data_IF_303033780478
#
_entry.id   IF_303033780478
#
_cell.length_a   1.000
_cell.length_b   1.000
_cell.length_c   1.000
_cell.angle_alpha   90.00
_cell.angle_beta   90.00
_cell.angle_gamma   90.00
#
_symmetry.space_group_name_H-M   'P 1'
#
loop_
_entity.id
_entity.type
_entity.pdbx_description
1 polymer ?
#
# COMPACT_ATOMS: atom_id res chain seq x y z
N UNK A 1 26.56 20.65 -0.06
CA UNK A 1 25.76 20.57 1.21
C UNK A 1 25.97 18.97 2.19
N UNK A 2 25.33 19.10 2.89
CA UNK A 2 25.61 17.87 4.28
C UNK A 2 25.15 16.84 3.22
N UNK A 3 26.22 15.77 3.23
CA UNK A 3 25.59 14.33 2.44
C UNK A 3 25.70 13.58 3.37
N UNK A 4 25.51 13.59 4.79
CA UNK A 4 25.76 13.08 5.79
C UNK A 4 24.16 13.39 6.56
N UNK A 5 23.36 11.84 6.69
CA UNK A 5 22.22 11.56 7.51
C UNK A 5 21.57 10.83 9.32
N UNK A 6 21.17 11.10 10.10
CA UNK A 6 21.04 10.02 11.10
C UNK A 6 20.06 8.64 10.27
N UNK A 7 19.04 8.82 9.60
CA UNK A 7 18.66 8.03 8.32
C UNK A 7 18.49 7.96 7.67
N UNK A 8 18.83 6.90 6.70
CA UNK A 8 18.13 7.35 4.53
C UNK A 8 16.98 6.37 4.88
N UNK A 9 15.68 6.76 4.31
CA UNK A 9 14.49 5.76 4.16
C UNK A 9 14.61 5.85 2.29
N UNK A 10 14.00 4.53 2.09
CA UNK A 10 14.47 3.85 0.42
C UNK A 10 12.93 3.60 0.22
N UNK A 11 12.04 4.32 -0.57
CA UNK A 11 10.67 4.28 -0.89
C UNK A 11 9.75 4.97 -0.20
N UNK A 12 9.08 5.76 -0.87
CA UNK A 12 8.23 7.18 0.02
C UNK A 12 6.80 6.61 -0.31
N UNK A 13 6.56 5.01 0.10
CA UNK A 13 4.76 5.10 -0.14
C UNK A 13 4.65 4.86 1.30
N UNK A 14 3.34 4.08 1.71
CA UNK A 14 2.63 4.15 2.88
C UNK A 14 3.30 3.94 4.76
N UNK A 15 4.33 3.04 3.99
CA UNK A 15 5.33 2.60 5.43
C UNK A 15 6.23 3.43 5.32
N UNK A 16 7.16 3.86 4.65
CA UNK A 16 8.38 5.02 4.62
C UNK A 16 7.89 5.98 5.16
N UNK A 17 6.48 7.10 4.57
CA UNK A 17 6.25 8.50 4.73
C UNK A 17 5.86 8.02 6.44
N UNK A 18 5.20 7.22 7.18
CA UNK A 18 4.87 6.91 8.32
C UNK A 18 6.21 7.03 9.43
N UNK A 19 6.97 6.33 8.93
CA UNK A 19 8.69 5.97 9.63
C UNK A 19 8.90 6.88 9.35
N UNK A 20 9.06 7.93 8.45
CA UNK A 20 10.12 9.49 8.38
C UNK A 20 9.34 10.26 9.00
N UNK A 21 7.93 9.93 9.30
CA UNK A 21 6.77 11.28 9.89
C UNK A 21 7.04 10.65 11.48
N UNK A 22 7.42 9.60 12.12
CA UNK A 22 7.59 9.38 13.09
C UNK A 22 9.16 9.70 13.84
N UNK A 23 10.36 9.13 12.62
CA UNK A 23 11.43 9.59 13.12
C UNK A 23 11.56 11.50 13.10
N UNK A 24 11.11 11.85 12.27
CA UNK A 24 10.91 13.68 12.11
C UNK A 24 11.02 14.27 13.56
N UNK A 25 9.42 13.33 14.52
CA UNK A 25 9.60 13.94 15.61
C UNK A 25 10.45 13.75 16.84
N UNK A 26 11.58 12.93 16.50
CA UNK A 26 12.52 12.53 17.07
C UNK A 26 13.74 13.85 16.85
N UNK A 27 13.44 14.88 16.44
CA UNK A 27 14.77 15.69 15.41
C UNK A 27 15.87 15.41 14.52
N UNK A 28 15.77 13.98 14.13
CA UNK A 28 16.86 12.84 13.67
C UNK A 28 16.97 13.58 12.49
N UNK A 29 17.69 13.82 11.42
CA UNK A 29 17.92 14.46 10.16
C UNK A 29 17.41 13.07 9.34
N UNK A 30 16.85 13.34 8.09
CA UNK A 30 16.19 12.44 7.71
C UNK A 30 16.36 12.01 6.07
N UNK A 31 17.09 11.33 4.96
CA UNK A 31 16.94 11.58 3.84
C UNK A 31 15.96 10.56 3.14
N UNK A 32 14.73 10.60 2.74
CA UNK A 32 14.02 10.26 1.82
C UNK A 32 14.38 9.94 0.69
N UNK A 33 14.70 9.11 0.01
CA UNK A 33 14.99 8.63 -1.58
C UNK A 33 13.98 7.21 -2.16
N UNK A 34 12.87 8.46 -3.40
CA UNK A 34 12.09 7.92 -4.31
C UNK A 34 12.14 7.82 -5.48
N UNK A 35 12.44 6.64 -5.81
CA UNK A 35 12.84 6.51 -7.45
C UNK A 35 11.56 7.35 -8.42
N UNK A 36 10.36 6.95 -8.33
CA UNK A 36 9.53 7.85 -8.76
C UNK A 36 9.31 9.34 -8.54
N UNK A 37 9.27 10.12 -10.12
CA UNK A 37 9.34 11.58 -10.11
C UNK A 37 7.55 12.26 -9.06
N UNK A 38 6.31 11.37 -9.36
CA UNK A 38 5.58 12.02 -8.84
C UNK A 38 4.97 11.00 -7.66
N UNK A 39 3.86 11.24 -7.32
CA UNK A 39 3.02 10.12 -5.99
C UNK A 39 2.31 9.27 -7.17
N UNK A 40 2.45 8.07 -6.80
CA UNK A 40 1.27 6.92 -7.55
C UNK A 40 0.11 7.33 -7.60
N UNK A 41 -0.91 7.43 -8.66
CA UNK A 41 -1.71 8.32 -8.96
C UNK A 41 -2.59 7.10 -7.87
N UNK A 42 -2.61 5.39 -8.61
CA UNK A 42 -3.49 4.57 -8.63
C UNK A 42 -4.05 4.24 -7.15
N UNK A 43 -5.08 3.37 -6.34
CA UNK A 43 -5.44 3.13 -5.15
C UNK A 43 -4.56 1.64 -5.36
N UNK A 44 -3.85 1.28 -4.33
CA UNK A 44 -3.24 0.09 -3.85
C UNK A 44 -4.04 -0.96 -2.36
N UNK A 45 -3.27 -0.14 -1.72
CA UNK A 45 -4.43 -0.50 -0.10
C UNK A 45 -5.64 0.50 -0.11
N UNK A 46 -6.47 -0.36 0.37
CA UNK A 46 -7.88 0.48 0.63
C UNK A 46 -8.17 0.62 2.16
N UNK A 47 -7.85 -0.09 2.93
CA UNK A 47 -8.35 -0.53 4.55
C UNK A 47 -7.04 -0.39 5.55
N UNK A 48 -7.46 0.27 6.37
CA UNK A 48 -6.63 0.51 8.01
C UNK A 48 -7.43 0.05 8.77
N UNK A 49 -7.18 -0.43 10.01
CA UNK A 49 -7.64 -0.76 11.60
C UNK A 49 -7.25 0.83 12.26
N UNK A 50 -7.83 0.68 13.98
CA UNK A 50 -7.76 1.77 14.14
C UNK A 50 -6.35 1.72 15.36
N UNK A 51 -5.12 0.78 15.42
CA UNK A 51 -4.07 0.57 15.54
C UNK A 51 -3.40 1.74 14.59
N UNK A 52 -3.32 1.51 12.93
CA UNK A 52 -2.69 2.37 12.12
C UNK A 52 -3.56 3.73 12.24
N UNK A 53 -4.83 4.14 12.59
CA UNK A 53 -5.28 5.32 12.82
C UNK A 53 -4.50 6.03 14.19
N UNK A 54 -4.34 5.40 15.51
CA UNK A 54 -3.65 5.74 16.02
C UNK A 54 -2.17 5.96 15.89
N UNK A 55 -1.43 5.20 15.15
CA UNK A 55 -0.14 6.12 14.61
C UNK A 55 -0.24 7.46 14.12
N UNK A 56 -1.24 7.57 13.02
CA UNK A 56 -1.84 8.57 12.66
C UNK A 56 -2.24 9.68 13.13
N UNK A 57 -2.47 9.34 14.70
CA UNK A 57 -2.55 10.46 15.44
C UNK A 57 -1.27 11.05 16.25
N UNK A 58 -0.10 10.18 16.36
CA UNK A 58 0.74 10.18 16.59
C UNK A 58 1.92 10.92 15.73
N UNK A 59 1.78 11.01 14.77
CA UNK A 59 2.28 11.53 13.68
C UNK A 59 1.77 13.17 12.86
N UNK A 60 0.28 13.50 13.67
CA UNK A 60 0.25 14.68 13.68
C UNK A 60 -1.07 14.47 12.74
N UNK A 61 -1.34 13.98 12.36
CA UNK A 61 -2.28 13.78 10.40
C UNK A 61 -3.76 13.27 10.64
N UNK A 62 -3.80 12.38 12.14
CA UNK A 62 -5.51 12.17 12.11
C UNK A 62 -6.44 13.20 11.34
N UNK A 63 -6.46 14.19 12.15
CA UNK A 63 -7.60 14.93 11.81
C UNK A 63 -7.70 15.90 10.60
N UNK A 64 -6.31 15.67 9.43
CA UNK A 64 -6.28 15.82 8.18
C UNK A 64 -6.82 14.82 7.14
N UNK A 65 -6.26 13.72 8.03
CA UNK A 65 -6.94 12.52 6.96
C UNK A 65 -7.99 12.00 6.86
N UNK A 66 -8.87 12.31 8.18
CA UNK A 66 -10.05 11.98 8.25
C UNK A 66 -11.28 11.97 7.18
N UNK A 67 -10.90 13.31 6.87
CA UNK A 67 -11.85 13.50 5.75
C UNK A 67 -11.73 13.14 4.28
N UNK A 68 -10.42 12.25 4.17
CA UNK A 68 -10.31 11.21 3.50
C UNK A 68 -10.49 9.88 3.57
N UNK A 69 -11.35 9.64 4.57
CA UNK A 69 -11.78 8.08 5.10
C UNK A 69 -13.49 8.07 5.13
N UNK A 70 -13.56 6.95 4.87
CA UNK A 70 -15.16 6.31 6.02
C UNK A 70 -14.72 5.37 7.14
N UNK A 71 -15.89 5.15 7.41
CA UNK A 71 -16.08 3.92 8.54
C UNK A 71 -16.21 2.81 7.57
N UNK A 72 -15.24 1.97 8.14
CA UNK A 72 -15.67 0.49 7.49
C UNK A 72 -16.62 -0.50 8.05
N UNK A 73 -17.82 -1.28 7.64
CA UNK A 73 -18.92 -1.44 8.82
C UNK A 73 -18.56 -2.92 8.25
N UNK A 74 -17.32 -3.49 7.99
CA UNK A 74 -17.27 -4.72 7.91
C UNK A 74 -17.67 -6.03 6.77
N UNK A 75 -17.24 -6.93 6.77
CA UNK A 75 -17.76 -7.99 5.77
C UNK A 75 -18.86 -8.69 5.67
N UNK A 76 -19.63 -9.42 4.65
CA UNK A 76 -20.01 -10.60 4.75
C UNK A 76 -19.76 -11.17 3.40
N UNK A 77 -19.61 -12.65 4.00
CA UNK A 77 -19.44 -13.46 3.17
C UNK A 77 -20.55 -13.97 2.80
N UNK A 78 -20.40 -14.55 1.59
CA UNK A 78 -21.86 -14.87 0.59
C UNK A 78 -21.80 -16.19 -0.57
N UNK A 79 -22.37 -16.59 -0.90
CA UNK A 79 -22.35 -18.07 -1.90
C UNK A 79 -22.69 -17.46 -2.85
N UNK A 80 -22.65 -18.63 -4.39
CA UNK A 80 -23.03 -18.59 -5.52
C UNK A 80 -24.47 -18.22 -5.78
N UNK A 81 -24.74 -18.35 -4.52
CA UNK A 81 -26.56 -17.93 -4.53
C UNK A 81 -26.94 -16.59 -4.20
N UNK A 82 -26.11 -15.89 -3.24
CA UNK A 82 -26.25 -14.91 -2.50
C UNK A 82 -26.97 -15.25 -0.54
N UNK A 83 -26.51 -16.45 -0.56
CA UNK A 83 -26.56 -17.03 0.72
C UNK A 83 -26.30 -16.59 1.65
N UNK A 84 -26.09 -15.99 3.01
CA UNK A 84 -25.28 -15.51 3.76
C UNK A 84 -24.20 -16.20 4.40
N UNK A 85 -23.03 -17.04 4.75
CA UNK A 85 -22.62 -18.04 4.91
C UNK A 85 -21.69 -17.14 6.36
N UNK A 86 -21.61 -16.00 6.25
CA UNK A 86 -21.12 -15.53 7.58
C UNK A 86 -20.90 -14.01 7.46
N UNK A 87 -21.91 -13.55 8.69
CA UNK A 87 -21.88 -11.69 8.85
C UNK A 87 -20.77 -11.36 9.54
N UNK A 88 -20.13 -10.62 9.05
CA UNK A 88 -18.89 -10.38 10.21
C UNK A 88 -18.90 -8.71 10.29
N UNK A 89 -20.05 -8.14 11.06
CA UNK A 89 -20.18 -6.28 11.06
C UNK A 89 -18.96 -6.27 12.17
N UNK A 90 -18.16 -4.72 11.36
CA UNK A 90 -17.42 -4.41 12.82
C UNK A 90 -18.39 -3.50 13.75
N UNK A 91 -17.67 -3.52 15.18
CA UNK A 91 -18.55 -2.80 16.21
C UNK A 91 -18.69 -1.23 15.77
N UNK A 92 -19.73 -0.44 15.97
CA UNK A 92 -19.76 0.55 16.29
C UNK A 92 -19.56 1.80 17.14
N UNK A 93 -18.80 1.21 18.41
CA UNK A 93 -18.08 2.01 19.16
C UNK A 93 -17.06 2.14 18.72
N UNK A 94 -16.25 3.50 19.51
CA UNK A 94 -14.87 3.60 19.46
C UNK A 94 -14.12 2.35 20.26
N UNK A 95 -12.72 2.31 19.42
CA UNK A 95 -12.46 1.68 20.51
C UNK A 95 -11.13 2.36 21.68
N UNK A 96 -10.23 1.33 22.41
CA UNK A 96 -9.16 1.75 23.22
C UNK A 96 -8.20 2.44 22.44
N UNK A 97 -7.98 2.47 21.15
CA UNK A 97 -7.46 3.32 20.53
C UNK A 97 -8.39 5.37 20.31
N UNK A 98 -9.09 5.30 20.79
CA UNK A 98 -9.84 6.57 20.76
C UNK A 98 -10.38 6.66 19.21
N UNK A 99 -10.65 5.67 18.43
CA UNK A 99 -11.58 5.80 16.94
C UNK A 99 -12.03 4.37 16.83
N UNK A 100 -12.89 4.59 15.50
CA UNK A 100 -13.70 3.50 14.83
C UNK A 100 -12.47 2.41 15.06
N UNK A 101 -13.13 0.89 15.00
CA UNK A 101 -12.29 -0.12 14.97
C UNK A 101 -11.84 -0.33 12.96
N UNK A 102 -12.43 0.21 11.79
CA UNK A 102 -11.73 0.07 10.99
C UNK A 102 -12.21 1.50 9.91
N UNK A 103 -11.58 1.62 8.94
CA UNK A 103 -11.53 2.37 7.42
C UNK A 103 -11.07 2.25 6.36
N UNK A 104 -11.89 2.84 5.28
CA UNK A 104 -11.95 2.68 4.05
C UNK A 104 -11.09 3.95 3.89
N UNK A 105 -10.28 4.09 2.77
CA UNK A 105 -9.17 4.82 2.28
C UNK A 105 -9.14 5.02 0.59
N UNK A 106 -8.27 5.83 0.55
CA UNK A 106 -7.91 6.48 -1.14
C UNK A 106 -5.91 6.03 -0.71
N UNK A 107 -5.16 5.34 -0.71
CA UNK A 107 -4.02 5.46 -0.45
C UNK A 107 -3.42 6.78 -1.18
N UNK A 108 -2.90 7.07 -2.49
CA UNK A 108 -3.18 8.55 -2.55
C UNK A 108 -3.25 9.65 -2.19
N UNK A 109 -4.63 9.86 -1.64
CA UNK A 109 -4.52 10.91 -0.97
C UNK A 109 -3.93 10.88 1.02
N UNK A 110 -3.97 9.59 1.21
CA UNK A 110 -3.28 9.57 2.42
C UNK A 110 -1.48 9.98 2.21
N UNK A 111 -1.00 9.22 1.10
CA UNK A 111 0.59 9.61 1.08
C UNK A 111 0.63 11.24 0.43
N UNK A 112 -0.58 12.40 -0.26
CA UNK A 112 -0.37 13.01 0.01
C UNK A 112 -0.33 13.72 1.24
N UNK A 113 -1.25 13.62 1.91
CA UNK A 113 -1.14 14.06 3.34
C UNK A 113 0.25 13.95 3.97
N UNK A 114 0.49 12.98 4.09
CA UNK A 114 1.97 12.74 4.95
C UNK A 114 2.97 13.35 4.65
N UNK A 115 3.00 13.28 2.76
CA UNK A 115 4.45 14.42 2.32
C UNK A 115 4.03 15.76 2.38
N UNK A 116 3.02 16.55 2.52
CA UNK A 116 2.80 17.39 2.85
C UNK A 116 3.05 17.56 4.36
N UNK A 117 2.83 16.92 5.75
CA UNK A 117 2.50 17.23 6.48
C UNK A 117 4.62 17.16 6.54
N UNK A 118 5.10 16.17 6.45
CA UNK A 118 6.65 15.95 6.58
C UNK A 118 7.41 17.21 5.64
N UNK A 119 6.80 17.83 4.56
CA UNK A 119 7.91 19.29 4.29
C UNK A 119 7.72 19.98 5.54
N UNK A 120 6.91 20.28 6.71
CA UNK A 120 7.01 21.05 8.23
C UNK A 120 8.44 20.89 8.85
N UNK A 121 8.96 19.72 9.08
CA UNK A 121 10.09 19.39 9.81
C UNK A 121 11.38 19.68 8.65
N UNK A 122 12.40 20.59 9.64
CA UNK A 122 13.39 21.79 8.99
C UNK A 122 14.84 20.25 8.77
N UNK A 123 14.28 19.33 9.06
CA UNK A 123 15.43 18.28 9.19
C UNK A 123 14.54 16.68 8.09
N UNK A 124 14.06 16.86 7.31
CA UNK A 124 13.41 16.29 6.37
C UNK A 124 14.31 16.49 5.19
N UNK A 125 14.71 15.65 4.07
CA UNK A 125 15.09 15.88 2.70
C UNK A 125 14.31 14.93 2.09
N UNK A 126 13.51 14.92 0.75
CA UNK A 126 13.15 14.05 0.07
C UNK A 126 13.69 14.37 -1.41
N UNK A 127 14.12 13.23 -1.98
CA UNK A 127 14.71 13.02 -3.51
C UNK A 127 13.89 12.18 -3.71
N UNK A 128 13.29 12.73 -5.04
CA UNK A 128 12.32 11.82 -6.09
C UNK A 128 13.25 12.06 -7.28
N UNK A 129 13.01 10.85 -8.26
CA UNK A 129 13.87 10.32 -9.63
C UNK A 129 15.28 9.52 -8.94
N UNK A 130 15.31 9.06 -7.57
CA UNK A 130 16.18 8.36 -6.72
C UNK A 130 16.18 6.93 -7.00
N UNK A 131 16.78 6.35 -8.26
CA UNK A 131 16.69 5.22 -7.82
C UNK A 131 18.06 4.35 -7.77
N UNK A 132 18.56 3.87 -6.37
CA UNK A 132 19.16 3.57 -5.89
C UNK A 132 19.24 2.11 -6.24
N UNK A 133 20.99 2.20 -6.58
CA UNK A 133 21.83 1.45 -7.44
C UNK A 133 22.94 0.49 -6.27
N UNK A 134 23.50 1.34 -5.67
CA UNK A 134 24.17 0.17 -4.89
C UNK A 134 24.12 0.97 -3.07
N UNK A 135 23.77 -0.30 -2.01
CA UNK A 135 24.28 0.22 -0.72
C UNK A 135 25.26 -0.59 0.02
N UNK A 136 25.93 0.27 0.51
CA UNK A 136 27.44 -0.43 1.32
C UNK A 136 26.65 -0.42 2.66
N UNK A 137 26.90 -1.30 3.45
CA UNK A 137 27.26 -1.30 4.51
C UNK A 137 28.76 -1.13 5.79
N UNK A 138 28.89 -0.48 6.04
CA UNK A 138 30.31 -0.48 6.66
C UNK A 138 29.86 -0.15 8.73
N UNK A 139 30.83 -0.61 9.10
CA UNK A 139 31.07 -0.61 10.80
C UNK A 139 30.37 0.70 11.05
N UNK A 140 30.93 1.99 10.50
CA UNK A 140 30.49 3.34 10.98
C UNK A 140 29.18 3.85 10.39
N UNK A 141 29.05 3.42 9.61
CA UNK A 141 27.86 4.39 8.41
C UNK A 141 27.41 3.50 7.01
N UNK A 142 26.35 3.86 6.45
CA UNK A 142 25.98 3.67 5.63
C UNK A 142 26.29 4.43 4.29
N UNK A 143 26.70 3.46 2.89
CA UNK A 143 26.74 4.45 1.80
C UNK A 143 25.72 4.13 0.87
N UNK A 144 24.85 4.89 -0.04
CA UNK A 144 23.93 4.48 -0.29
C UNK A 144 24.07 5.28 -2.13
N UNK A 145 24.47 5.12 -2.85
CA UNK A 145 24.47 5.47 -4.15
C UNK A 145 23.26 5.14 -5.02
N UNK A 146 22.83 6.21 -6.01
CA UNK A 146 21.63 6.07 -6.53
C UNK A 146 21.59 6.99 -7.89
N UNK A 147 21.08 6.52 -8.89
CA UNK A 147 21.57 7.64 -9.79
C UNK A 147 19.57 8.30 -10.14
N UNK A 148 19.95 9.80 -10.70
CA UNK A 148 18.95 10.21 -10.71
C UNK A 148 18.36 9.82 -12.23
N UNK A 149 17.04 9.60 -12.55
CA UNK A 149 16.12 8.91 -13.19
C UNK A 149 16.20 9.67 -14.74
N UNK A 150 16.21 11.24 -14.20
CA UNK A 150 16.28 12.11 -15.80
C UNK A 150 17.18 12.48 -15.93
N UNK A 151 18.47 13.10 -14.86
CA UNK A 151 19.48 13.62 -15.88
C UNK A 151 20.76 12.45 -15.57
N UNK A 152 20.72 11.30 -15.41
CA UNK A 152 21.61 10.00 -15.63
C UNK A 152 22.31 10.05 -14.47
N UNK A 153 22.46 11.30 -13.91
CA UNK A 153 23.74 11.25 -12.84
C UNK A 153 23.88 10.53 -11.51
N UNK A 154 25.02 10.14 -11.42
CA UNK A 154 25.21 9.60 -9.70
C UNK A 154 25.20 10.33 -8.54
N UNK A 155 24.45 9.61 -7.44
CA UNK A 155 24.27 11.02 -6.30
C UNK A 155 24.75 9.75 -5.14
N UNK A 156 25.34 10.38 -3.80
CA UNK A 156 26.58 9.36 -2.65
C UNK A 156 25.70 10.25 -1.91
N UNK A 157 25.04 9.43 -0.58
CA UNK A 157 24.60 10.13 0.24
C UNK A 157 25.22 8.76 1.79
N UNK A 158 25.78 9.37 2.89
CA UNK A 158 25.59 9.04 3.82
C UNK A 158 24.97 9.10 4.79
N UNK A 159 24.70 7.47 6.17
CA UNK A 159 23.95 7.67 6.95
C UNK A 159 24.57 6.87 7.85
N UNK A 160 23.86 7.14 9.52
CA UNK A 160 23.90 5.91 10.60
C UNK A 160 23.52 4.99 10.18
N UNK A 161 22.36 5.24 10.10
CA UNK A 161 21.19 3.96 9.52
C UNK A 161 20.71 4.01 8.56
N UNK A 162 20.36 3.15 7.76
CA UNK A 162 19.11 3.03 6.41
C UNK A 162 17.90 1.98 6.72
N UNK A 163 16.85 2.35 6.18
CA UNK A 163 15.76 1.77 6.17
C UNK A 163 15.20 1.53 4.80
N UNK A 164 14.89 0.64 4.36
CA UNK A 164 14.41 -0.20 3.46
C UNK A 164 12.68 -0.14 3.63
N UNK A 165 11.73 0.68 2.50
CA UNK A 165 10.46 0.88 2.71
C UNK A 165 9.89 0.81 1.28
N UNK A 166 11.35 -0.13 0.34
CA UNK A 166 11.28 -0.39 -1.12
C UNK A 166 10.46 -1.19 -2.05
N UNK A 167 9.40 -2.13 -1.11
CA UNK A 167 8.61 -2.50 -1.78
C UNK A 167 9.32 -3.94 -1.91
N UNK A 168 7.87 -4.55 -2.81
CA UNK A 168 8.30 -6.46 -3.11
C UNK A 168 9.46 -6.74 -3.71
N UNK A 169 9.95 -5.71 -4.46
CA UNK A 169 11.11 -5.92 -4.94
C UNK A 169 12.78 -5.54 -4.91
N UNK A 170 12.54 -5.22 -3.05
CA UNK A 170 13.33 -4.56 -2.54
C UNK A 170 14.76 -4.69 -3.05
N UNK A 171 15.57 -3.38 -3.31
CA UNK A 171 17.15 -3.61 -3.62
C UNK A 171 18.02 -3.69 -1.80
N UNK A 172 16.79 -3.41 -1.10
CA UNK A 172 17.55 -3.02 0.71
C UNK A 172 17.55 -4.63 1.02
N UNK A 173 16.90 -5.72 0.72
CA UNK A 173 16.23 -6.82 0.88
C UNK A 173 17.43 -7.52 0.92
N UNK A 174 17.58 -7.60 -0.80
CA UNK A 174 19.05 -7.91 -1.54
C UNK A 174 20.23 -7.60 -0.74
N UNK A 175 20.49 -6.39 -0.44
CA UNK A 175 21.67 -5.93 -0.12
C UNK A 175 22.10 -6.54 1.29
N UNK A 176 21.30 -6.67 2.10
CA UNK A 176 21.38 -7.47 3.50
C UNK A 176 21.59 -8.89 3.26
N UNK A 177 21.23 -9.46 1.84
CA UNK A 177 21.47 -11.04 1.62
C UNK A 177 20.16 -11.46 2.48
N UNK A 178 19.15 -11.24 2.13
CA UNK A 178 18.15 -11.43 2.84
C UNK A 178 16.86 -12.35 1.57
N UNK A 179 16.57 -13.53 2.18
CA UNK A 179 15.83 -13.64 1.18
C UNK A 179 14.01 -13.97 1.62
N UNK A 180 12.85 -14.31 0.71
CA UNK A 180 11.46 -14.42 1.22
C UNK A 180 11.80 -16.10 1.31
N UNK A 181 11.36 -16.22 2.61
CA UNK A 181 10.50 -17.86 3.13
C UNK A 181 8.83 -17.70 2.37
N UNK A 182 8.36 -19.07 1.38
CA UNK A 182 7.33 -18.61 0.64
C UNK A 182 6.30 -19.48 1.92
N UNK A 183 5.43 -18.76 2.62
CA UNK A 183 4.31 -19.61 3.46
C UNK A 183 3.23 -20.42 2.53
N UNK A 184 3.20 -20.95 1.69
CA UNK A 184 2.53 -21.85 0.60
C UNK A 184 1.53 -21.41 -0.08
N UNK A 185 0.99 -19.92 0.40
CA UNK A 185 0.12 -19.06 -0.43
C UNK A 185 0.53 -18.28 -1.85
N UNK A 186 0.21 -18.45 -2.83
CA UNK A 186 0.66 -18.08 -4.05
C UNK A 186 -0.85 -18.02 -4.89
N UNK A 187 -1.41 -16.64 -5.30
CA UNK A 187 -3.11 -16.80 -6.09
C UNK A 187 -3.09 -15.44 -6.94
N UNK A 188 -3.33 -15.43 -7.93
CA UNK A 188 -3.23 -14.30 -8.76
C UNK A 188 -5.20 -14.10 -8.81
N UNK A 189 -5.13 -12.71 -8.71
CA UNK A 189 -6.03 -11.89 -8.79
C UNK A 189 -6.21 -10.82 -9.73
N UNK A 190 -7.11 -10.53 -10.26
CA UNK A 190 -8.01 -9.45 -11.25
C UNK A 190 -8.29 -8.48 -10.03
N UNK A 191 -7.95 -6.96 -10.02
CA UNK A 191 -8.28 -6.20 -9.06
C UNK A 191 -8.91 -4.61 -10.40
N UNK A 192 -10.25 -4.45 -10.09
CA UNK A 192 -10.47 -3.43 -10.77
C UNK A 192 -11.20 -2.27 -10.03
N UNK A 193 -10.62 -1.10 -10.14
CA UNK A 193 -11.16 -0.57 -9.46
C UNK A 193 -12.15 0.63 -10.57
N UNK A 194 -13.09 1.05 -9.69
CA UNK A 194 -14.25 1.97 -10.84
C UNK A 194 -14.58 3.62 -10.00
N UNK A 195 -15.06 4.51 -10.64
CA UNK A 195 -15.39 5.47 -10.51
C UNK A 195 -16.67 5.30 -10.44
N UNK A 196 -17.88 5.89 -9.97
CA UNK A 196 -19.36 5.35 -10.45
C UNK A 196 -19.43 6.95 -10.69
N UNK A 197 -20.13 6.60 -11.86
CA UNK A 197 -21.23 7.89 -12.86
C UNK A 197 -21.98 8.61 -12.00
N UNK A 198 -22.83 7.93 -10.94
CA UNK A 198 -24.02 8.35 -10.60
C UNK A 198 -23.86 7.46 -8.88
N UNK A 199 -24.68 7.95 -8.04
CA UNK A 199 -25.06 7.29 -7.00
C UNK A 199 -26.00 6.17 -7.44
N UNK A 200 -25.55 4.62 -7.01
CA UNK A 200 -25.74 3.30 -7.14
C UNK A 200 -26.06 2.59 -5.80
N UNK A 201 -27.25 2.03 -6.03
CA UNK A 201 -27.31 1.09 -4.16
C UNK A 201 -26.43 -0.22 -4.61
N UNK A 202 -25.25 0.26 -3.95
CA UNK A 202 -24.72 -0.96 -3.90
C UNK A 202 -23.92 -1.23 -2.59
N UNK A 203 -23.56 -2.56 -1.95
CA UNK A 203 -23.30 -3.27 -0.38
C UNK A 203 -23.16 -2.12 0.43
N UNK A 204 -23.02 -1.48 1.74
CA UNK A 204 -21.95 -0.64 2.23
C UNK A 204 -20.93 -1.34 2.96
N UNK A 205 -20.86 -2.78 3.06
CA UNK A 205 -19.62 -3.32 3.91
C UNK A 205 -19.24 -3.97 2.46
N UNK A 206 -17.98 -4.54 2.55
CA UNK A 206 -17.61 -5.85 1.82
C UNK A 206 -18.03 -7.32 1.32
N UNK A 207 -18.14 -7.52 0.35
CA UNK A 207 -18.72 -8.70 0.14
C UNK A 207 -17.58 -9.29 -0.54
N UNK A 208 -18.03 -10.70 0.11
CA UNK A 208 -16.93 -11.77 0.29
C UNK A 208 -17.66 -12.55 -0.86
N UNK A 209 -17.72 -12.87 -2.31
CA UNK A 209 -18.14 -13.98 -3.13
C UNK A 209 -17.75 -15.34 -2.95
N UNK A 210 -18.17 -16.01 -1.84
CA UNK A 210 -17.62 -17.31 -1.83
C UNK A 210 -17.87 -18.40 -2.78
N UNK A 211 -17.54 -17.99 -3.93
CA UNK A 211 -18.31 -19.02 -5.59
C UNK A 211 -16.82 -19.85 -5.72
N UNK A 212 -17.02 -20.90 -5.09
CA UNK A 212 -15.60 -22.53 -5.91
C UNK A 212 -14.72 -21.97 -6.96
N UNK A 213 -16.07 -21.06 -8.44
CA UNK A 213 -15.71 -21.36 -9.74
C UNK A 213 -14.67 -20.33 -9.98
N UNK A 214 -15.04 -19.50 -9.20
CA UNK A 214 -14.48 -17.65 -9.46
C UNK A 214 -14.97 -16.84 -8.04
N UNK A 215 -13.85 -16.88 -6.72
CA UNK A 215 -14.11 -16.22 -6.03
C UNK A 215 -13.78 -14.74 -6.28
N UNK A 216 -14.43 -14.08 -5.40
CA UNK A 216 -14.65 -12.46 -5.92
C UNK A 216 -14.98 -11.47 -4.48
N UNK A 217 -14.38 -10.29 -4.48
CA UNK A 217 -14.06 -9.13 -3.18
C UNK A 217 -15.19 -8.17 -3.81
N UNK A 218 -16.25 -8.05 -3.54
CA UNK A 218 -16.46 -6.29 -3.50
C UNK A 218 -16.04 -5.65 -2.61
N UNK A 219 -15.46 -4.05 -3.09
CA UNK A 219 -15.00 -3.22 -1.69
C UNK A 219 -15.66 -1.95 -1.90
N UNK A 220 -16.32 -1.41 -1.52
CA UNK A 220 -16.74 0.29 -0.84
C UNK A 220 -15.91 0.49 -0.32
N UNK A 221 -15.33 2.02 -1.17
CA UNK A 221 -14.12 2.93 -1.09
C UNK A 221 -15.12 4.11 -0.89
N UNK A 222 -13.86 5.09 -0.67
CA UNK A 222 -14.22 6.58 -0.44
C UNK A 222 -15.34 7.14 -1.83
N UNK A 223 -15.83 7.85 -0.97
CA UNK A 223 -16.91 8.80 -2.56
C UNK A 223 -17.01 7.79 -3.29
N UNK A 224 -17.41 8.08 -4.86
CA UNK A 224 -17.88 7.18 -6.13
C UNK A 224 -17.00 6.07 -6.43
N UNK A 225 -15.92 5.47 -5.06
CA UNK A 225 -14.86 4.42 -5.85
C UNK A 225 -15.03 3.20 -5.46
N UNK A 226 -15.44 2.32 -6.23
CA UNK A 226 -15.73 1.07 -5.94
C UNK A 226 -14.65 -0.11 -6.32
N UNK A 227 -14.02 -1.13 -5.90
CA UNK A 227 -13.63 -2.17 -6.21
C UNK A 227 -14.15 -3.63 -6.17
N UNK A 228 -14.06 -4.56 -7.39
CA UNK A 228 -14.05 -5.62 -7.88
C UNK A 228 -12.72 -6.16 -7.93
N UNK A 229 -12.54 -7.54 -6.90
CA UNK A 229 -11.42 -8.08 -7.17
C UNK A 229 -11.97 -9.56 -7.69
N UNK A 230 -11.21 -10.37 -8.65
CA UNK A 230 -11.53 -12.00 -8.54
C UNK A 230 -9.97 -12.79 -8.75
N UNK A 231 -10.27 -13.87 -8.39
CA UNK A 231 -9.34 -15.04 -8.59
C UNK A 231 -9.14 -15.56 -10.67
N UNK A 232 -8.34 -15.52 -10.37
CA UNK A 232 -7.69 -16.02 -11.68
C UNK A 232 -7.78 -17.52 -12.13
N UNK A 233 -8.78 -17.83 -12.87
CA UNK A 233 -8.39 -19.76 -12.90
C UNK A 233 -6.99 -19.86 -13.33
N UNK A 234 -7.00 -21.30 -12.62
CA UNK A 234 -5.90 -21.72 -13.42
C UNK A 234 -5.88 -21.45 -15.27
N UNK A 235 -4.53 -21.56 -15.98
CA UNK A 235 -4.07 -21.60 -16.89
C UNK A 235 -4.79 -20.33 -17.85
N UNK A 236 -5.48 -19.37 -16.71
CA UNK A 236 -6.26 -18.37 -17.49
C UNK A 236 -5.44 -17.25 -18.29
N UNK A 237 -6.16 -16.63 -19.42
CA UNK A 237 -5.39 -15.99 -19.96
C UNK A 237 -5.37 -14.57 -19.56
N UNK A 238 -3.92 -13.43 -18.79
CA UNK A 238 -4.12 -12.88 -17.82
C UNK A 238 -4.42 -11.41 -18.92
N UNK A 239 -4.10 -11.41 -20.19
CA UNK A 239 -4.55 -10.22 -21.43
C UNK A 239 -5.92 -10.60 -21.53
N UNK A 240 -6.23 -11.68 -21.78
CA UNK A 240 -7.73 -11.40 -22.01
C UNK A 240 -8.68 -10.96 -20.83
N UNK A 241 -8.09 -11.70 -19.88
CA UNK A 241 -9.12 -10.85 -18.49
C UNK A 241 -8.83 -10.07 -18.44
N UNK A 242 -8.10 -9.07 -18.66
CA UNK A 242 -7.64 -7.25 -18.67
C UNK A 242 -8.59 -6.82 -19.52
N UNK A 243 -9.04 -7.12 -20.68
CA UNK A 243 -9.83 -5.77 -21.52
C UNK A 243 -11.05 -6.04 -21.18
N UNK A 244 -11.72 -4.85 -21.70
CA UNK A 244 -13.08 -4.20 -21.07
C UNK A 244 -14.14 -4.95 -21.02
N UNK A 245 -14.07 -6.17 -22.29
CA UNK A 245 -15.23 -6.84 -22.87
C UNK A 245 -15.40 -7.64 -21.44
N UNK A 246 -14.17 -8.35 -21.33
CA UNK A 246 -14.16 -9.50 -20.14
C UNK A 246 -14.64 -9.21 -18.90
N UNK A 247 -14.19 -7.66 -18.33
CA UNK A 247 -14.30 -6.99 -17.18
C UNK A 247 -15.93 -6.48 -16.90
N UNK A 248 -16.59 -5.92 -18.33
CA UNK A 248 -17.94 -5.84 -17.98
C UNK A 248 -18.53 -6.78 -17.96
N UNK A 249 -18.15 -7.78 -18.95
CA UNK A 249 -18.95 -8.91 -18.58
C UNK A 249 -18.70 -9.75 -17.35
N UNK A 250 -17.83 -9.98 -16.67
CA UNK A 250 -18.07 -10.22 -15.16
C UNK A 250 -18.70 -9.63 -14.24
N UNK A 251 -18.76 -7.87 -14.25
CA UNK A 251 -19.55 -7.47 -13.54
C UNK A 251 -20.98 -7.07 -13.47
N UNK A 252 -21.40 -7.32 -14.75
CA UNK A 252 -22.80 -7.27 -14.85
C UNK A 252 -23.63 -7.63 -14.19
N UNK A 253 -23.33 -8.56 -13.34
CA UNK A 253 -24.57 -8.67 -12.16
C UNK A 253 -24.65 -7.35 -11.54
N UNK A 254 -23.58 -6.71 -11.43
CA UNK A 254 -23.74 -5.22 -10.52
C UNK A 254 -23.97 -3.97 -11.11
N UNK A 255 -23.41 -3.71 -12.39
CA UNK A 255 -23.02 -2.91 -12.63
C UNK A 255 -23.07 -2.19 -14.52
N UNK A 256 -23.66 -1.84 -15.19
CA UNK A 256 -23.42 -1.97 -16.91
C UNK A 256 -22.43 -1.11 -17.07
N UNK A 257 -21.64 -0.98 -18.65
CA UNK A 257 -20.68 0.00 -18.78
C UNK A 257 -20.63 1.44 -18.32
N UNK A 258 -21.93 2.22 -18.75
CA UNK A 258 -22.49 3.60 -18.79
C UNK A 258 -22.37 3.86 -17.44
N UNK A 259 -22.72 3.05 -15.90
CA UNK A 259 -22.50 3.27 -15.04
C UNK A 259 -21.87 3.98 -13.91
N UNK A 260 -20.45 3.24 -14.56
CA UNK A 260 -19.06 3.52 -14.19
C UNK A 260 -17.97 3.49 -14.82
N UNK A 261 -16.64 4.19 -14.27
CA UNK A 261 -15.29 4.42 -15.33
C UNK A 261 -14.31 3.49 -14.52
N UNK A 262 -13.79 2.69 -15.39
CA UNK A 262 -12.73 1.64 -14.95
C UNK A 262 -11.35 2.66 -14.54
N UNK A 263 -11.41 3.14 -13.28
CA UNK A 263 -10.23 4.18 -13.10
C UNK A 263 -8.94 2.90 -13.32
N UNK A 264 -9.01 2.05 -12.64
CA UNK A 264 -7.48 0.78 -12.67
C UNK A 264 -7.70 -0.71 -13.06
N UNK A 265 -7.58 -1.43 -13.86
CA UNK A 265 -7.29 -2.76 -14.18
C UNK A 265 -6.06 -3.34 -13.79
N UNK A 266 -5.66 -4.18 -13.30
CA UNK A 266 -4.64 -5.02 -12.89
C UNK A 266 -4.56 -6.36 -11.98
N UNK A 267 -4.09 -7.36 -12.63
CA UNK A 267 -3.13 -8.77 -12.27
C UNK A 267 -2.20 -8.55 -11.27
N UNK A 268 -2.55 -8.59 -9.77
CA UNK A 268 -1.86 -8.92 -8.52
C UNK A 268 -1.47 -10.20 -8.67
N UNK A 269 -0.06 -10.96 -8.34
CA UNK A 269 0.06 -11.66 -7.58
C UNK A 269 0.04 -11.83 -5.77
N UNK A 270 -0.90 -12.50 -5.42
CA UNK A 270 -0.54 -12.29 -3.83
C UNK A 270 -0.20 -13.84 -3.22
N UNK A 271 1.09 -13.34 -2.17
CA UNK A 271 2.17 -13.95 -2.03
C UNK A 271 1.87 -14.05 -0.10
N UNK A 272 2.23 -15.23 0.17
CA UNK A 272 2.27 -15.03 1.58
C UNK A 272 3.97 -15.41 2.14
N UNK A 273 5.20 -14.55 2.19
CA UNK A 273 5.95 -14.83 2.68
C UNK A 273 6.60 -13.81 3.54
N UNK A 274 7.79 -13.83 4.13
CA UNK A 274 8.24 -13.61 5.24
C UNK A 274 9.74 -13.53 4.86
N UNK A 275 10.62 -12.19 4.90
CA UNK A 275 11.98 -12.34 4.48
C UNK A 275 12.70 -13.18 6.37
N UNK A 276 13.81 -14.03 5.79
CA UNK A 276 14.30 -14.29 6.76
C UNK A 276 15.32 -13.47 7.97
N UNK A 277 15.85 -12.36 7.34
CA UNK A 277 16.25 -11.37 8.26
C UNK A 277 15.87 -9.69 7.77
N UNK A 278 15.55 -9.51 9.08
CA UNK A 278 14.85 -8.14 8.84
C UNK A 278 16.27 -6.51 9.16
N UNK A 279 17.19 -7.47 9.29
CA UNK A 279 18.82 -6.16 9.93
C UNK A 279 19.92 -7.13 9.68
N UNK A 280 20.46 -6.05 9.01
CA UNK A 280 22.29 -6.81 8.86
C UNK A 280 22.70 -5.46 9.12
N UNK A 281 23.58 -5.23 10.25
CA UNK A 281 24.25 -3.83 10.80
C UNK A 281 23.46 -2.91 10.90
N UNK A 282 24.01 -1.99 10.13
CA UNK A 282 23.27 -0.38 10.16
C UNK A 282 22.07 -0.41 9.02
N UNK A 283 21.44 -1.46 8.95
CA UNK A 283 20.53 -1.73 7.23
C UNK A 283 19.45 -2.58 7.79
N UNK A 284 18.14 -1.97 7.74
CA UNK A 284 16.75 -2.68 7.72
C UNK A 284 16.00 -2.53 6.79
N UNK A 285 14.68 -3.25 6.92
CA UNK A 285 13.78 -3.78 6.30
C UNK A 285 12.61 -3.36 6.86
N UNK A 286 11.42 -2.86 6.26
CA UNK A 286 10.12 -2.93 6.77
C UNK A 286 9.08 -3.10 5.45
N UNK A 287 7.76 -3.12 6.02
CA UNK A 287 6.75 -3.28 5.08
C UNK A 287 6.88 -4.33 3.87
N UNK A 288 6.63 -4.54 2.54
CA UNK A 288 6.28 -5.10 1.46
C UNK A 288 8.16 -5.51 1.41
N UNK A 289 9.38 -4.86 1.54
CA UNK A 289 10.52 -5.32 1.93
C UNK A 289 10.55 -6.02 2.45
N UNK A 290 9.85 -6.36 3.87
CA UNK A 290 9.90 -7.28 5.35
C UNK A 290 9.31 -8.76 5.02
N UNK A 291 7.58 -8.35 4.70
CA UNK A 291 7.14 -9.67 4.54
C UNK A 291 5.95 -8.91 3.13
N UNK A 292 5.15 -10.09 2.44
CA UNK A 292 3.95 -9.97 1.84
C UNK A 292 3.16 -10.83 2.44
N UNK A 293 2.03 -10.26 2.36
CA UNK A 293 0.37 -10.73 2.92
C UNK A 293 -0.33 -10.71 1.99
N UNK A 294 -1.17 -12.10 1.75
CA UNK A 294 -2.76 -11.79 1.01
C UNK A 294 -3.54 -10.94 1.93
N UNK A 295 -4.80 -9.81 0.98
CA UNK A 295 -5.70 -8.82 1.52
C UNK A 295 -6.24 -9.93 2.67
N UNK A 296 -6.55 -11.52 2.93
CA UNK A 296 -7.66 -12.17 3.78
C UNK A 296 -6.42 -12.85 4.39
#
# INVERSE_FOLDING_TARGET
MNNFFDVIIIGFGPTGGTLASLLAKSNLSILMLEKEKNLYPLPRAVHFDDEVMRVFETIGIKEKFKNYTIINKGTKFVDNKGNVLLDWPRPKEITENGCYPSYRFHQPDFERVIRNNLKSYKKFKSIQNANVKKIINSKDFVKVVFQDTETLKINIFKSKYLVGCDGANSITRKSIKSKFSNLGFTQKWAVIDLILNKKKNLPDRTIQYSNPKRPATYCRNVGKRRRWEFALKKNENEKKVLTEKFIWEFLQPWLKPNEAIIERKVIYTFKSAIANKWRKGRVFIAGDAAHLMPPF
#
